data_IF_596836615141
#
_entry.id   IF_596836615141
#
_cell.length_a   1.000
_cell.length_b   1.000
_cell.length_c   1.000
_cell.angle_alpha   90.00
_cell.angle_beta   90.00
_cell.angle_gamma   90.00
#
_symmetry.space_group_name_H-M   'P 1'
#
loop_
_entity.id
_entity.type
_entity.pdbx_description
1 polymer ?
#
# COMPACT_ATOMS: atom_id res chain seq x y z
N UNK A 1 -6.93 9.59 -26.87
CA UNK A 1 -5.48 9.80 -26.21
C UNK A 1 -6.16 8.98 -24.89
N UNK A 2 -6.00 8.23 -24.03
CA UNK A 2 -6.09 7.93 -22.77
C UNK A 2 -5.70 8.11 -21.81
N UNK A 3 -5.59 8.70 -20.53
CA UNK A 3 -4.31 9.07 -19.57
C UNK A 3 -4.78 8.56 -18.38
N UNK A 4 -3.59 7.68 -17.98
CA UNK A 4 -3.67 7.47 -16.10
C UNK A 4 -3.22 8.14 -15.26
N UNK A 5 -3.89 9.44 -14.63
CA UNK A 5 -3.34 10.10 -13.65
C UNK A 5 -3.23 9.29 -12.49
N UNK A 6 -1.87 9.27 -11.99
CA UNK A 6 -0.87 8.66 -11.25
C UNK A 6 -0.38 9.57 -9.92
N UNK A 7 -1.15 9.28 -8.65
CA UNK A 7 -0.52 10.21 -7.27
C UNK A 7 0.37 9.73 -6.63
N UNK A 8 1.83 9.90 -6.40
CA UNK A 8 2.42 9.27 -5.37
C UNK A 8 3.45 8.25 -6.32
N UNK A 9 3.40 8.85 -7.24
CA UNK A 9 3.59 8.21 -8.75
C UNK A 9 4.94 7.77 -9.04
N UNK A 10 5.97 8.20 -8.04
CA UNK A 10 7.50 7.98 -8.17
C UNK A 10 7.41 6.92 -6.82
N UNK A 11 6.42 6.67 -6.07
CA UNK A 11 6.44 5.41 -4.80
C UNK A 11 6.57 4.47 -5.73
N UNK A 12 6.49 3.14 -4.60
CA UNK A 12 6.57 1.69 -4.95
C UNK A 12 5.31 1.40 -5.49
N UNK A 13 4.06 1.22 -5.19
CA UNK A 13 2.65 1.37 -5.81
C UNK A 13 2.54 2.21 -7.08
N UNK A 14 2.96 3.25 -6.72
CA UNK A 14 2.83 4.50 -7.87
C UNK A 14 3.79 4.30 -9.54
N UNK A 15 4.81 3.84 -9.22
CA UNK A 15 5.40 3.75 -10.03
C UNK A 15 5.21 2.14 -11.28
N UNK A 16 5.01 0.84 -9.84
CA UNK A 16 4.43 0.37 -10.68
C UNK A 16 3.19 0.45 -11.53
N UNK A 17 2.24 1.25 -11.11
CA UNK A 17 1.29 1.46 -11.46
C UNK A 17 1.38 2.29 -13.20
N UNK A 18 2.30 2.95 -13.02
CA UNK A 18 2.82 3.49 -14.50
C UNK A 18 3.20 3.16 -15.30
N UNK A 19 4.24 2.37 -14.90
CA UNK A 19 4.71 0.99 -15.75
C UNK A 19 3.60 0.52 -16.57
N UNK A 20 2.86 -0.35 -15.36
CA UNK A 20 1.62 -1.31 -16.20
C UNK A 20 0.75 -0.85 -17.08
N UNK A 21 0.65 0.65 -16.48
CA UNK A 21 -0.47 1.21 -17.55
C UNK A 21 -0.03 1.88 -19.02
N UNK A 22 0.87 2.54 -18.60
CA UNK A 22 1.69 2.72 -20.16
C UNK A 22 1.80 1.83 -20.96
N UNK A 23 2.19 0.32 -20.57
CA UNK A 23 2.30 -1.21 -21.18
C UNK A 23 0.57 -0.99 -21.86
N UNK A 24 0.13 -0.95 -21.74
CA UNK A 24 -1.46 -0.93 -21.91
C UNK A 24 -1.91 0.52 -23.10
N UNK A 25 -1.22 0.89 -23.29
CA UNK A 25 -1.07 1.76 -24.45
C UNK A 25 -2.02 3.23 -23.43
N UNK A 26 -1.58 3.64 -22.20
CA UNK A 26 -2.30 4.71 -21.65
C UNK A 26 -1.09 6.01 -21.54
N UNK A 27 -1.14 6.79 -21.93
CA UNK A 27 0.00 8.50 -21.52
C UNK A 27 -0.27 8.20 -19.85
N UNK A 28 0.68 8.82 -19.38
CA UNK A 28 0.95 8.79 -17.91
C UNK A 28 1.30 10.30 -17.74
N UNK A 29 0.29 10.90 -16.61
CA UNK A 29 0.42 11.97 -15.89
C UNK A 29 0.84 11.57 -14.77
N UNK A 30 2.00 11.50 -13.89
CA UNK A 30 2.30 11.17 -12.68
C UNK A 30 2.15 12.44 -11.56
N UNK A 31 2.19 12.45 -10.57
CA UNK A 31 1.95 13.66 -9.35
C UNK A 31 2.07 13.33 -8.06
N UNK A 32 3.81 13.70 -8.14
CA UNK A 32 4.56 13.73 -6.79
C UNK A 32 5.29 14.80 -6.32
N UNK A 33 4.84 14.85 -5.17
CA UNK A 33 6.24 16.33 -4.62
C UNK A 33 7.24 15.43 -3.31
N UNK A 34 7.33 14.48 -3.67
CA UNK A 34 9.00 13.68 -2.93
C UNK A 34 8.75 14.09 -1.07
N UNK A 35 7.48 14.24 -0.67
CA UNK A 35 7.06 14.57 0.49
C UNK A 35 7.88 13.02 1.52
N UNK A 36 7.90 12.42 0.92
CA UNK A 36 8.68 10.87 1.10
C UNK A 36 10.08 11.21 1.90
N UNK A 37 10.58 11.88 1.25
CA UNK A 37 12.23 12.37 1.86
C UNK A 37 11.76 13.28 2.86
N UNK A 38 10.96 13.86 2.84
CA UNK A 38 10.11 14.75 4.40
C UNK A 38 9.76 14.03 5.99
N UNK A 39 9.24 12.72 5.34
CA UNK A 39 9.00 11.65 6.21
C UNK A 39 10.00 10.73 6.71
N UNK A 40 10.76 10.37 6.02
CA UNK A 40 11.89 9.30 6.36
C UNK A 40 13.05 9.74 6.35
N UNK A 41 13.66 10.53 5.54
CA UNK A 41 14.67 11.44 5.26
C UNK A 41 15.09 11.52 4.29
N UNK A 42 16.38 11.86 3.19
CA UNK A 42 16.81 11.59 2.05
C UNK A 42 16.97 10.14 1.31
N UNK A 43 17.40 9.10 2.29
CA UNK A 43 17.65 8.25 2.19
C UNK A 43 16.40 7.25 1.55
N UNK A 44 14.76 8.02 1.55
CA UNK A 44 13.71 7.70 1.26
C UNK A 44 13.39 8.83 0.08
N UNK A 45 13.69 9.00 -0.71
CA UNK A 45 13.99 9.90 -1.64
C UNK A 45 13.31 9.47 -2.70
N UNK A 46 12.09 9.84 -3.12
CA UNK A 46 11.55 9.33 -4.38
C UNK A 46 12.06 9.76 -6.20
N UNK A 47 13.17 10.98 -5.84
CA UNK A 47 14.00 11.16 -7.15
C UNK A 47 14.24 10.48 -7.91
N UNK A 48 14.60 9.76 -7.50
CA UNK A 48 15.71 8.72 -8.46
C UNK A 48 14.61 7.83 -9.11
N UNK A 49 13.39 7.41 -8.68
CA UNK A 49 12.48 6.31 -9.20
C UNK A 49 11.62 6.96 -10.02
N UNK A 50 11.41 8.79 -10.46
CA UNK A 50 10.85 9.89 -11.03
C UNK A 50 11.68 10.07 -12.53
N UNK A 51 12.97 10.20 -12.24
CA UNK A 51 13.97 10.69 -13.30
C UNK A 51 14.08 9.32 -13.93
N UNK A 52 13.91 7.80 -13.65
CA UNK A 52 13.95 6.40 -14.06
C UNK A 52 11.95 6.20 -15.05
N UNK A 53 11.52 7.03 -14.22
CA UNK A 53 9.96 7.08 -14.63
C UNK A 53 10.07 7.68 -16.59
N UNK A 54 10.48 9.22 -16.18
CA UNK A 54 10.87 9.96 -16.96
C UNK A 54 11.77 9.75 -18.53
N UNK A 55 12.71 8.84 -17.80
CA UNK A 55 13.73 8.23 -19.21
C UNK A 55 12.88 6.60 -19.85
N UNK A 56 11.99 6.06 -19.22
CA UNK A 56 11.79 4.54 -19.87
C UNK A 56 10.69 4.86 -19.99
N UNK A 57 9.72 5.50 -19.83
CA UNK A 57 8.13 6.13 -20.34
C UNK A 57 8.11 7.11 -21.19
N UNK A 58 7.92 6.22 -22.73
CA UNK A 58 7.22 7.75 -23.94
C UNK A 58 5.75 8.32 -23.02
N UNK A 59 6.08 9.75 -22.99
CA UNK A 59 4.72 10.08 -22.95
C UNK A 59 4.18 10.26 -21.29
N UNK A 60 5.05 9.88 -20.51
CA UNK A 60 5.39 9.97 -19.16
C UNK A 60 5.06 11.89 -19.11
N UNK A 61 4.46 12.02 -18.16
CA UNK A 61 4.37 13.65 -17.44
C UNK A 61 4.34 13.46 -16.32
N UNK A 62 5.27 14.33 -15.68
CA UNK A 62 5.47 14.83 -14.47
C UNK A 62 4.77 16.06 -13.94
N UNK A 63 3.88 15.94 -13.02
CA UNK A 63 3.52 17.22 -12.57
C UNK A 63 3.77 17.34 -10.73
N UNK A 64 4.78 18.41 -10.23
CA UNK A 64 4.89 18.65 -8.78
C UNK A 64 4.18 19.14 -8.00
N UNK A 65 3.30 18.91 -7.95
CA UNK A 65 1.84 19.18 -7.30
C UNK A 65 1.63 18.33 -5.86
N UNK A 66 1.22 19.26 -4.84
CA UNK A 66 0.58 18.88 -3.23
C UNK A 66 -0.50 18.27 -3.42
N UNK A 67 -1.09 17.11 -3.32
CA UNK A 67 -2.70 17.05 -3.03
C UNK A 67 -3.16 17.57 -2.57
N UNK A 68 -2.56 18.28 -1.46
CA UNK A 68 -3.43 19.42 -0.49
C UNK A 68 -3.51 20.57 -0.98
N UNK A 69 -3.24 20.63 -2.12
CA UNK A 69 -3.23 22.11 -2.79
C UNK A 69 -4.42 21.96 -3.92
N UNK A 70 -5.75 22.19 -3.66
CA UNK A 70 -6.56 22.36 -4.27
C UNK A 70 -7.02 22.64 -5.58
N UNK A 71 -6.33 23.95 -5.38
CA UNK A 71 -6.04 24.64 -6.61
C UNK A 71 -5.19 24.48 -7.58
N UNK A 72 -3.98 23.78 -7.18
CA UNK A 72 -2.87 23.05 -8.43
C UNK A 72 -3.89 21.87 -8.42
N UNK A 73 -4.30 20.87 -7.58
CA UNK A 73 -4.91 19.93 -8.60
C UNK A 73 -5.80 19.93 -9.45
N UNK A 74 -7.08 21.16 -9.28
CA UNK A 74 -8.07 21.60 -10.02
C UNK A 74 -7.03 21.69 -11.29
N UNK A 75 -5.91 22.50 -11.78
CA UNK A 75 -5.16 23.33 -12.74
C UNK A 75 -4.83 21.59 -13.56
N UNK A 76 -4.10 20.40 -13.01
CA UNK A 76 -4.01 19.11 -13.30
C UNK A 76 -5.46 18.97 -13.80
N UNK A 77 -5.98 18.55 -13.13
CA UNK A 77 -7.73 17.52 -13.78
C UNK A 77 -7.87 18.95 -15.31
N UNK A 78 -8.63 19.79 -14.93
CA UNK A 78 -8.73 20.45 -15.87
C UNK A 78 -7.96 20.53 -17.27
N UNK A 79 -6.49 21.11 -17.40
CA UNK A 79 -5.46 20.63 -18.41
C UNK A 79 -6.14 19.33 -18.98
N UNK A 80 -6.39 18.29 -18.41
CA UNK A 80 -6.28 17.47 -19.17
C UNK A 80 -8.19 16.40 -18.98
N UNK A 81 -8.69 16.73 -18.79
CA UNK A 81 -10.44 17.22 -18.14
C UNK A 81 -10.64 15.23 -19.31
N UNK A 82 -11.38 15.02 -19.81
CA UNK A 82 -12.23 13.85 -20.07
C UNK A 82 -11.33 12.99 -20.82
N UNK A 83 -10.23 13.43 -20.97
CA UNK A 83 -9.01 12.29 -21.41
C UNK A 83 -8.68 11.47 -20.35
N UNK A 84 -8.50 11.90 -19.02
CA UNK A 84 -8.22 11.26 -17.70
C UNK A 84 -9.45 10.12 -17.92
N UNK A 85 -8.68 8.74 -18.06
CA UNK A 85 -9.97 7.65 -18.09
C UNK A 85 -9.53 6.98 -16.47
N UNK A 86 -8.61 7.06 -16.19
CA UNK A 86 -8.76 6.19 -14.58
C UNK A 86 -7.43 7.24 -14.08
N UNK A 87 -8.11 7.48 -12.63
CA UNK A 87 -6.91 8.08 -11.35
C UNK A 87 -6.78 6.90 -10.10
N UNK A 88 -5.20 6.53 -10.07
CA UNK A 88 -4.45 5.88 -8.86
C UNK A 88 -4.25 6.59 -7.86
N UNK A 89 -4.88 6.57 -7.00
CA UNK A 89 -4.41 7.28 -5.26
C UNK A 89 -3.93 6.80 -5.08
N UNK A 90 -2.06 6.66 -5.06
CA UNK A 90 -1.35 6.11 -3.71
C UNK A 90 -0.98 7.24 -2.71
N UNK A 91 -1.06 8.22 -3.58
CA UNK A 91 0.46 9.35 -2.48
C UNK A 91 -0.59 9.43 -0.98
N UNK A 92 0.33 9.41 -0.18
CA UNK A 92 -0.03 9.36 1.29
C UNK A 92 0.88 9.44 2.45
N UNK A 93 0.55 10.01 3.71
CA UNK A 93 1.45 10.14 4.71
C UNK A 93 1.43 8.90 5.28
N UNK A 94 2.68 7.66 5.30
CA UNK A 94 2.13 6.52 5.73
C UNK A 94 2.41 5.86 6.58
N UNK A 95 2.98 6.92 7.96
CA UNK A 95 3.87 6.69 9.06
C UNK A 95 2.69 6.89 10.08
N UNK A 96 2.64 6.13 11.16
CA UNK A 96 2.00 5.98 12.73
C UNK A 96 2.93 7.07 13.58
N UNK A 97 4.09 7.32 13.30
CA UNK A 97 4.83 7.89 14.20
C UNK A 97 5.19 9.47 13.73
N UNK A 98 5.19 9.65 12.52
CA UNK A 98 4.93 10.86 11.81
C UNK A 98 3.39 11.35 11.79
N UNK A 99 2.38 10.36 11.92
CA UNK A 99 1.08 10.96 12.12
C UNK A 99 0.75 11.48 13.92
N UNK A 100 1.56 11.20 14.64
CA UNK A 100 1.29 11.33 15.57
C UNK A 100 2.01 12.80 16.14
N UNK A 101 3.22 12.93 15.35
CA UNK A 101 4.05 14.19 15.63
C UNK A 101 3.41 15.81 14.95
N UNK A 102 2.49 15.00 13.80
CA UNK A 102 2.14 15.75 12.84
C UNK A 102 0.85 15.44 12.20
N UNK A 103 -0.42 15.54 13.38
CA UNK A 103 -1.53 15.34 13.11
C UNK A 103 -2.38 16.45 12.23
N UNK A 104 -1.76 17.47 11.90
CA UNK A 104 -2.58 18.38 10.74
C UNK A 104 -1.98 17.58 9.44
N UNK A 105 -1.09 17.76 9.34
CA UNK A 105 0.28 16.99 7.94
C UNK A 105 -0.56 15.94 7.50
N UNK A 106 -0.72 14.67 8.44
CA UNK A 106 -0.97 13.58 8.09
C UNK A 106 -2.84 13.28 7.45
N UNK A 107 -3.72 14.30 8.64
CA UNK A 107 -5.34 14.26 7.85
C UNK A 107 -5.23 14.98 6.97
N UNK A 108 -4.15 16.19 6.53
CA UNK A 108 -4.15 17.44 5.30
C UNK A 108 -3.83 16.25 4.31
N UNK A 109 -3.02 15.40 4.21
CA UNK A 109 -2.22 14.49 3.08
C UNK A 109 -3.38 13.54 2.57
N UNK A 110 -4.10 12.84 3.35
CA UNK A 110 -4.41 11.38 3.94
C UNK A 110 -6.04 11.74 3.32
N UNK A 111 -6.46 12.91 4.31
CA UNK A 111 -8.20 12.86 4.30
C UNK A 111 -8.73 14.24 3.30
N UNK A 112 -7.97 14.98 3.29
CA UNK A 112 -8.33 16.46 2.46
C UNK A 112 -7.54 16.44 0.99
N UNK A 113 -6.51 15.93 1.12
CA UNK A 113 -6.11 15.21 -0.46
C UNK A 113 -6.74 14.54 -1.10
N UNK A 114 -7.10 13.61 -0.61
CA UNK A 114 -8.12 12.08 -1.27
C UNK A 114 -9.75 13.03 -1.57
N UNK A 115 -9.72 14.00 -1.07
CA UNK A 115 -11.50 14.60 -1.24
C UNK A 115 -10.81 16.17 -2.36
N UNK A 116 -9.96 16.34 -2.10
CA UNK A 116 -9.49 17.31 -3.00
C UNK A 116 -9.14 16.33 -4.98
N UNK A 117 -8.81 15.21 -4.98
CA UNK A 117 -8.89 14.47 -6.05
C UNK A 117 -9.72 13.82 -6.76
N UNK A 118 -10.84 13.27 -5.23
CA UNK A 118 -12.11 13.05 -5.73
C UNK A 118 -13.21 14.25 -6.14
N UNK A 119 -12.93 15.31 -6.03
CA UNK A 119 -13.97 16.41 -6.67
C UNK A 119 -13.73 16.89 -7.93
N UNK A 120 -12.40 16.83 -7.82
CA UNK A 120 -11.42 17.15 -9.53
C UNK A 120 -12.06 16.28 -10.52
N UNK A 121 -11.70 15.19 -10.00
CA UNK A 121 -12.30 13.93 -10.73
C UNK A 121 -13.86 14.01 -11.27
N UNK A 122 -14.85 14.21 -10.29
CA UNK A 122 -16.31 15.07 -10.46
C UNK A 122 -16.57 15.91 -11.40
N UNK A 123 -15.38 16.83 -11.12
CA UNK A 123 -15.81 18.08 -11.91
C UNK A 123 -15.66 17.69 -13.09
N UNK A 124 -14.41 17.15 -13.53
CA UNK A 124 -13.47 17.24 -14.69
C UNK A 124 -13.23 15.93 -15.41
N UNK A 125 -13.76 15.12 -15.05
CA UNK A 125 -13.03 13.60 -15.89
C UNK A 125 -14.19 12.48 -14.89
N UNK A 126 -15.80 12.91 -14.85
CA UNK A 126 -16.73 12.16 -13.97
C UNK A 126 -16.81 10.63 -14.22
N UNK A 127 -16.34 10.05 -16.38
CA UNK A 127 -16.68 8.94 -16.38
C UNK A 127 -15.04 8.22 -15.75
N UNK A 128 -14.42 8.80 -15.51
CA UNK A 128 -13.09 8.03 -15.09
C UNK A 128 -12.90 7.47 -13.97
N UNK A 129 -12.03 5.75 -13.71
CA UNK A 129 -12.25 5.04 -12.66
C UNK A 129 -11.53 5.88 -11.83
N UNK A 130 -11.64 5.58 -10.28
CA UNK A 130 -11.09 6.40 -9.39
C UNK A 130 -10.33 5.46 -8.17
N UNK A 131 -9.34 4.61 -8.63
CA UNK A 131 -8.67 3.87 -7.87
C UNK A 131 -7.84 4.06 -6.30
N UNK A 132 -8.12 3.76 -5.01
CA UNK A 132 -7.71 4.53 -4.19
C UNK A 132 -6.53 3.13 -2.74
N UNK A 133 -5.94 3.67 -2.63
CA UNK A 133 -5.24 2.47 -1.66
C UNK A 133 -5.19 2.89 -0.89
N UNK A 134 -5.96 2.19 0.13
CA UNK A 134 -6.15 2.55 1.47
C UNK A 134 -5.32 1.07 2.40
N UNK A 135 -5.93 0.63 3.45
CA UNK A 135 -4.78 0.53 4.66
C UNK A 135 -5.47 -0.94 5.11
N UNK A 136 -5.31 -1.76 5.79
CA UNK A 136 -5.70 -2.58 6.43
C UNK A 136 -5.93 -1.64 8.34
N UNK A 137 -4.90 -0.45 8.28
CA UNK A 137 -5.24 0.31 10.08
C UNK A 137 -6.52 0.34 9.65
N UNK A 138 -7.16 0.73 8.73
CA UNK A 138 -8.79 1.45 9.01
C UNK A 138 -9.50 0.16 10.05
N UNK A 139 -9.32 -1.10 10.39
CA UNK A 139 -9.89 -1.39 11.32
C UNK A 139 -9.33 -1.82 12.43
N UNK A 140 -8.28 -0.45 12.73
CA UNK A 140 -7.61 -0.25 14.42
C UNK A 140 -7.29 -1.79 14.71
N UNK A 141 -7.16 -1.79 16.37
CA UNK A 141 -7.00 -3.00 16.74
C UNK A 141 -7.51 -4.24 16.83
N UNK A 142 -8.82 -4.06 16.09
CA UNK A 142 -10.08 -5.37 15.93
C UNK A 142 -9.11 -6.32 15.88
N UNK A 143 -8.18 -6.45 14.79
CA UNK A 143 -7.61 -7.78 14.51
C UNK A 143 -7.15 -8.55 15.96
N UNK A 144 -6.65 -7.53 16.68
CA UNK A 144 -5.66 -8.11 17.86
C UNK A 144 -6.75 -8.98 19.10
N UNK A 145 -8.02 -8.54 18.55
CA UNK A 145 -8.86 -9.05 19.55
C UNK A 145 -9.60 -10.80 19.30
N UNK A 146 -9.28 -11.33 18.27
CA UNK A 146 -9.03 -12.41 17.68
C UNK A 146 -8.71 -13.44 18.63
N UNK A 147 -9.31 -14.50 19.05
CA UNK A 147 -8.79 -15.74 19.58
C UNK A 147 -7.78 -16.19 19.40
N UNK A 148 -6.30 -15.80 19.00
CA UNK A 148 -5.14 -16.08 18.88
C UNK A 148 -4.14 -17.14 19.66
N UNK A 149 -3.57 -18.18 18.57
CA UNK A 149 -3.01 -19.11 19.55
C UNK A 149 -1.08 -19.22 19.51
N UNK A 150 -0.84 -19.23 20.77
CA UNK A 150 1.08 -19.20 20.16
C UNK A 150 1.73 -19.98 19.65
N UNK A 151 2.02 -19.79 18.96
CA UNK A 151 2.76 -21.72 18.22
C UNK A 151 4.50 -21.26 18.22
N UNK A 152 5.24 -22.24 18.07
CA UNK A 152 6.73 -21.73 18.14
C UNK A 152 7.01 -20.99 17.48
N UNK A 153 6.69 -20.62 15.93
CA UNK A 153 6.90 -19.69 15.43
C UNK A 153 6.01 -18.10 14.81
N UNK A 154 5.07 -18.64 15.63
CA UNK A 154 3.98 -17.57 14.71
C UNK A 154 2.89 -17.20 15.96
N UNK A 155 2.12 -16.54 15.83
CA UNK A 155 1.04 -16.27 16.18
C UNK A 155 -0.40 -16.78 15.62
N UNK A 156 -0.81 -17.57 15.58
CA UNK A 156 -1.86 -17.96 14.24
C UNK A 156 -3.46 -18.23 15.19
N UNK A 157 -4.38 -18.18 13.74
CA UNK A 157 -5.64 -17.96 14.49
C UNK A 157 -6.32 -19.81 14.33
N UNK A 158 -7.25 -20.21 15.11
CA UNK A 158 -8.02 -21.60 14.65
C UNK A 158 -8.51 -22.12 13.58
N UNK A 159 -8.03 -23.17 12.84
CA UNK A 159 -8.47 -23.24 11.28
C UNK A 159 -10.22 -23.71 11.40
N UNK A 160 -11.13 -23.36 12.58
CA UNK A 160 -12.33 -23.10 12.55
C UNK A 160 -13.07 -22.30 12.62
N UNK A 161 -11.66 -20.91 13.09
CA UNK A 161 -12.41 -19.95 13.02
C UNK A 161 -12.67 -19.41 11.74
N UNK A 162 -14.01 -18.34 11.29
CA UNK A 162 -14.79 -18.21 10.46
C UNK A 162 -13.53 -16.82 9.40
N UNK A 163 -12.83 -16.16 10.38
CA UNK A 163 -11.44 -15.77 9.77
C UNK A 163 -10.40 -16.34 9.45
N UNK A 164 -10.39 -17.93 9.29
CA UNK A 164 -9.11 -18.84 9.09
C UNK A 164 -8.08 -18.19 8.15
N UNK A 165 -9.48 -18.26 6.73
CA UNK A 165 -8.76 -17.77 5.75
C UNK A 165 -8.23 -16.64 5.60
N UNK A 166 -8.11 -15.87 6.49
CA UNK A 166 -8.19 -14.20 6.21
C UNK A 166 -9.42 -13.34 6.89
N UNK A 167 -9.27 -12.27 7.21
CA UNK A 167 -9.85 -10.94 7.64
C UNK A 167 -9.94 -10.38 6.15
N UNK A 168 -11.59 -10.30 6.15
CA UNK A 168 -12.66 -10.03 5.38
C UNK A 168 -13.54 -8.65 5.29
N UNK A 169 -14.06 -8.28 4.60
CA UNK A 169 -14.64 -6.38 4.63
C UNK A 169 -15.50 -5.91 5.35
N UNK A 170 -16.30 -7.18 6.15
CA UNK A 170 -17.06 -7.25 7.01
C UNK A 170 -16.45 -7.28 8.24
N UNK A 171 -15.08 -7.33 8.72
CA UNK A 171 -14.86 -6.90 10.04
C UNK A 171 -15.01 -5.45 10.12
N UNK A 172 -15.65 -5.00 11.93
CA UNK A 172 -16.02 -3.40 11.80
C UNK A 172 -14.53 -2.84 11.98
N UNK A 173 -15.10 -1.38 12.20
CA UNK A 173 -13.82 -0.37 11.46
C UNK A 173 -14.10 0.67 13.15
N UNK A 174 -15.57 0.33 13.38
CA UNK A 174 -15.98 1.07 14.80
C UNK A 174 -15.30 0.51 16.27
N UNK A 175 -15.31 1.26 16.98
CA UNK A 175 -15.13 0.54 18.85
C UNK A 175 -13.52 0.28 18.88
N UNK A 176 -12.73 0.88 18.11
CA UNK A 176 -11.66 0.31 18.03
C UNK A 176 -10.55 1.81 17.74
N UNK A 177 -9.27 1.68 18.36
CA UNK A 177 -8.21 2.64 18.16
C UNK A 177 -7.58 1.90 17.62
N UNK A 178 -7.59 3.33 15.86
CA UNK A 178 -7.11 2.99 14.89
C UNK A 178 -6.02 3.98 15.14
N UNK A 179 -5.20 4.57 15.99
CA UNK A 179 -4.12 5.49 15.44
C UNK A 179 -4.54 6.99 14.64
N UNK A 180 -3.66 7.71 14.74
CA UNK A 180 -4.17 8.71 13.81
C UNK A 180 -3.77 8.60 12.21
N UNK A 181 -2.56 8.34 12.19
CA UNK A 181 -2.80 7.83 10.66
C UNK A 181 -4.11 6.77 10.18
N UNK A 182 -3.97 5.83 11.01
CA UNK A 182 -5.52 4.72 11.00
C UNK A 182 -6.73 5.64 10.89
N UNK A 183 -6.93 6.86 11.23
CA UNK A 183 -8.25 7.35 11.42
C UNK A 183 -8.21 8.33 10.04
N UNK A 184 -7.34 9.01 9.73
CA UNK A 184 -6.86 10.02 8.51
C UNK A 184 -7.18 9.23 7.20
N UNK A 185 -7.12 7.70 7.33
CA UNK A 185 -7.24 6.81 6.29
C UNK A 185 -8.55 6.02 6.41
N UNK A 186 -9.14 6.14 7.42
CA UNK A 186 -10.76 5.64 7.54
C UNK A 186 -11.09 6.42 6.76
N UNK A 187 -10.82 8.22 7.29
CA UNK A 187 -12.25 9.31 6.68
C UNK A 187 -11.87 9.27 4.97
N UNK A 188 -10.50 9.02 4.56
CA UNK A 188 -10.50 8.74 3.00
C UNK A 188 -11.33 7.65 2.19
N UNK A 189 -10.99 6.31 2.92
CA UNK A 189 -12.06 5.10 2.88
C UNK A 189 -13.46 5.48 2.33
N UNK A 190 -13.76 5.92 3.91
CA UNK A 190 -15.08 6.26 3.65
C UNK A 190 -15.32 7.43 2.61
N UNK A 191 -14.74 8.22 1.92
CA UNK A 191 -15.09 9.61 1.34
C UNK A 191 -15.18 8.59 0.04
N UNK A 192 -13.98 7.92 -0.39
CA UNK A 192 -14.23 7.26 -1.82
C UNK A 192 -15.40 6.32 -1.76
N UNK A 193 -15.77 5.42 -0.88
CA UNK A 193 -16.84 4.94 -1.01
C UNK A 193 -18.08 5.71 -1.24
N UNK A 194 -18.50 7.00 -0.46
CA UNK A 194 -19.50 7.37 -0.96
C UNK A 194 -19.52 8.69 -2.09
N UNK A 195 -18.45 8.80 -2.51
CA UNK A 195 -18.70 8.91 -3.70
C UNK A 195 -18.71 7.99 -5.25
N UNK A 196 -18.69 6.83 -4.61
CA UNK A 196 -19.03 5.86 -5.52
C UNK A 196 -20.46 5.55 -5.22
N UNK A 197 -21.15 5.55 -4.21
CA UNK A 197 -21.97 5.41 -3.92
C UNK A 197 -23.31 6.56 -4.29
N UNK A 198 -22.58 7.69 -3.56
CA UNK A 198 -23.73 8.94 -3.65
C UNK A 198 -23.71 9.75 -5.20
N UNK A 199 -22.52 9.81 -5.95
CA UNK A 199 -22.22 10.16 -7.24
C UNK A 199 -22.06 9.75 -8.19
N UNK A 200 -22.18 8.07 -7.93
CA UNK A 200 -22.26 7.05 -8.85
C UNK A 200 -20.80 6.98 -9.70
N UNK A 201 -19.77 7.29 -9.44
CA UNK A 201 -18.65 7.33 -9.68
C UNK A 201 -18.30 5.83 -9.37
N UNK A 202 -17.10 5.17 -10.23
CA UNK A 202 -16.48 3.78 -10.41
C UNK A 202 -15.26 4.00 -9.74
N UNK A 203 -15.55 3.73 -8.56
CA UNK A 203 -14.43 3.83 -7.11
C UNK A 203 -14.48 2.80 -6.69
N UNK A 204 -13.10 2.00 -6.31
CA UNK A 204 -12.58 1.16 -5.32
C UNK A 204 -11.57 1.62 -4.37
N UNK A 205 -11.41 1.09 -3.65
CA UNK A 205 -10.91 0.69 -2.24
C UNK A 205 -9.91 -0.41 -2.26
N UNK A 206 -8.93 -0.67 -2.24
CA UNK A 206 -7.97 -1.32 -1.93
C UNK A 206 -7.54 -1.27 -0.37
N UNK A 207 -7.95 -2.14 0.12
CA UNK A 207 -7.58 -2.29 1.90
C UNK A 207 -6.07 -2.73 2.05
N UNK A 208 -4.96 -2.22 1.76
CA UNK A 208 -3.42 -3.06 1.64
C UNK A 208 -2.91 -3.70 2.82
N UNK A 209 -2.44 -5.21 2.60
CA UNK A 209 -1.99 -5.54 4.06
C UNK A 209 -0.27 -5.13 3.82
N UNK A 210 0.70 -5.80 4.22
CA UNK A 210 1.98 -5.39 3.91
C UNK A 210 2.47 -5.60 2.47
N UNK A 211 2.37 -4.07 1.52
CA UNK A 211 2.54 -4.12 0.04
C UNK A 211 4.17 -3.71 -0.10
N UNK A 212 4.99 -4.64 -0.79
CA UNK A 212 6.33 -4.64 -1.15
C UNK A 212 6.70 -5.37 -2.45
N UNK A 213 7.63 -5.31 -2.38
CA UNK A 213 8.45 -5.03 -4.02
C UNK A 213 10.02 -4.87 -4.09
N UNK A 214 10.63 -5.19 -5.28
CA UNK A 214 12.12 -4.70 -5.42
C UNK A 214 12.20 -3.09 -5.20
N UNK A 215 11.14 -2.58 -5.70
CA UNK A 215 11.49 -1.22 -5.97
C UNK A 215 11.14 -0.70 -4.39
N UNK A 216 10.83 -0.94 -3.44
CA UNK A 216 10.89 -0.60 -2.04
C UNK A 216 11.67 -0.44 -1.39
N UNK A 217 12.33 1.21 -1.10
CA UNK A 217 12.83 2.04 -0.55
C UNK A 217 12.54 1.91 1.05
N UNK A 218 12.83 0.64 1.19
CA UNK A 218 12.16 -0.09 3.14
C UNK A 218 13.25 0.98 3.84
N UNK A 219 12.72 1.51 5.29
CA UNK A 219 13.30 2.05 6.30
C UNK A 219 13.11 1.12 7.59
N UNK A 220 13.40 1.80 8.78
CA UNK A 220 13.31 0.55 9.91
C UNK A 220 11.69 0.99 10.09
N UNK A 221 10.87 1.78 9.99
CA UNK A 221 9.76 2.17 10.47
C UNK A 221 8.53 2.26 9.45
N UNK A 222 9.10 1.94 7.78
CA UNK A 222 8.19 1.47 7.16
C UNK A 222 8.67 0.43 5.85
N UNK A 223 8.63 -0.63 5.32
CA UNK A 223 8.07 -1.47 4.79
C UNK A 223 9.37 -2.80 4.95
N UNK A 224 8.74 -3.73 6.37
CA UNK A 224 9.51 -4.25 7.01
C UNK A 224 10.34 -5.33 6.21
N UNK A 225 9.76 -5.89 5.40
CA UNK A 225 10.82 -6.66 4.61
C UNK A 225 11.48 -6.63 3.33
N UNK A 226 11.65 -5.46 2.88
CA UNK A 226 12.50 -4.79 2.04
C UNK A 226 13.71 -4.19 3.04
N UNK A 227 13.66 -3.40 4.02
CA UNK A 227 14.16 -3.46 5.37
C UNK A 227 15.15 -4.50 6.02
N UNK A 228 14.19 -5.74 6.40
CA UNK A 228 14.49 -6.63 6.82
C UNK A 228 15.78 -7.47 6.17
N UNK A 229 15.74 -7.74 4.56
CA UNK A 229 16.67 -7.97 3.78
C UNK A 229 17.73 -7.12 3.52
N UNK A 230 17.74 -5.92 3.65
CA UNK A 230 18.36 -4.94 3.50
C UNK A 230 19.56 -5.44 4.40
N UNK A 231 18.92 -5.12 6.12
CA UNK A 231 19.82 -5.54 7.00
C UNK A 231 20.78 -6.52 7.08
N UNK A 232 19.95 -7.80 6.33
CA UNK A 232 20.82 -9.16 6.72
C UNK A 232 21.48 -9.36 5.29
N UNK A 233 21.12 -8.77 4.22
CA UNK A 233 22.10 -8.68 3.11
C UNK A 233 23.38 -7.94 3.31
N UNK A 234 23.36 -7.01 3.73
CA UNK A 234 24.59 -5.78 4.07
C UNK A 234 25.13 -5.46 5.46
N UNK A 235 24.64 -6.84 6.53
CA UNK A 235 25.27 -6.85 8.14
C UNK A 235 24.73 -5.73 8.86
N UNK A 236 23.94 -4.87 8.28
CA UNK A 236 23.29 -3.82 9.38
C UNK A 236 22.24 -4.55 10.36
N UNK A 237 22.34 -3.82 12.16
CA UNK A 237 21.94 -4.29 12.82
C UNK A 237 20.09 -4.13 12.67
N UNK A 238 19.55 -4.89 12.97
CA UNK A 238 17.91 -4.47 13.46
C UNK A 238 17.21 -4.87 14.53
N UNK A 239 16.30 -4.21 14.78
CA UNK A 239 15.29 -4.40 16.01
C UNK A 239 14.25 -5.14 15.80
N UNK A 240 13.48 -5.92 16.25
CA UNK A 240 12.42 -6.81 16.55
C UNK A 240 11.33 -6.57 17.90
N UNK A 241 10.78 -5.67 17.41
CA UNK A 241 9.37 -4.98 18.43
C UNK A 241 8.26 -6.05 18.78
N UNK A 242 8.37 -6.08 19.64
CA UNK A 242 7.07 -6.98 20.59
C UNK A 242 6.74 -8.24 19.73
N UNK A 243 5.97 -9.09 20.65
CA UNK A 243 5.17 -9.91 20.31
C UNK A 243 5.75 -11.13 20.28
N UNK A 244 6.79 -11.06 21.13
CA UNK A 244 8.04 -12.25 20.79
C UNK A 244 8.59 -12.64 19.70
N UNK A 245 8.65 -11.53 18.38
CA UNK A 245 8.77 -11.63 16.67
C UNK A 245 8.06 -12.69 16.17
N UNK A 246 6.99 -12.96 16.82
CA UNK A 246 5.92 -14.29 16.24
C UNK A 246 4.68 -13.17 15.83
N UNK A 247 4.43 -12.19 15.53
CA UNK A 247 3.60 -11.16 14.84
C UNK A 247 3.45 -11.86 13.14
N UNK A 248 2.34 -11.92 13.02
CA UNK A 248 2.03 -12.63 11.52
C UNK A 248 1.44 -11.31 10.87
N UNK A 249 2.21 -11.35 9.41
CA UNK A 249 1.46 -10.08 8.52
C UNK A 249 1.28 -10.96 7.31
N UNK A 250 0.13 -10.10 6.43
CA UNK A 250 0.40 -10.63 4.61
C UNK A 250 1.17 -9.77 3.65
N UNK A 251 1.71 -10.46 2.79
CA UNK A 251 2.90 -9.46 1.56
C UNK A 251 2.41 -10.14 0.52
N UNK A 252 1.96 -8.57 -0.12
CA UNK A 252 1.31 -8.31 -1.64
C UNK A 252 2.77 -8.26 -2.54
N UNK A 253 3.30 -8.29 -3.54
CA UNK A 253 4.27 -7.92 -4.30
C UNK A 253 3.23 -6.86 -5.05
N UNK A 254 4.04 -5.68 -5.32
CA UNK A 254 3.39 -4.41 -5.99
C UNK A 254 2.76 -4.87 -7.50
N UNK A 255 3.40 -5.84 -8.18
CA UNK A 255 2.99 -6.34 -9.67
C UNK A 255 1.19 -6.69 -9.08
N UNK A 256 1.50 -7.83 -8.18
CA UNK A 256 0.02 -8.65 -8.13
C UNK A 256 -1.18 -7.63 -7.67
N UNK A 257 -0.67 -6.89 -6.65
CA UNK A 257 -1.55 -5.34 -6.49
C UNK A 257 -1.66 -4.45 -7.65
N UNK A 258 -1.10 -3.86 -8.81
CA UNK A 258 -1.49 -3.79 -9.76
C UNK A 258 -1.71 -4.31 -10.66
N UNK A 259 -2.09 -5.67 -10.99
CA UNK A 259 -2.89 -6.30 -11.56
C UNK A 259 -4.03 -6.52 -11.04
N UNK A 260 -4.42 -5.99 -9.77
CA UNK A 260 -5.75 -5.99 -9.41
C UNK A 260 -6.73 -4.51 -9.74
N UNK A 261 -5.58 -3.44 -9.53
CA UNK A 261 -6.01 -2.32 -10.35
C UNK A 261 -6.35 -2.20 -11.52
N UNK A 262 -5.33 -2.93 -12.78
CA UNK A 262 -5.91 -3.31 -13.94
C UNK A 262 -7.16 -3.84 -14.32
N UNK A 263 -7.34 -4.95 -13.57
CA UNK A 263 -8.68 -6.03 -13.82
C UNK A 263 -9.82 -5.00 -12.87
N UNK A 264 -9.63 -4.12 -11.99
CA UNK A 264 -11.28 -3.93 -11.86
C UNK A 264 -11.31 -2.20 -12.83
N UNK A 265 -9.92 -1.77 -13.33
CA UNK A 265 -9.94 -0.43 -14.86
C UNK A 265 -11.11 -1.40 -15.82
N UNK A 266 -10.51 -2.86 -16.05
CA UNK A 266 -11.39 -3.39 -17.31
C UNK A 266 -13.06 -3.22 -16.74
N UNK A 267 -13.40 -3.46 -15.71
CA UNK A 267 -14.65 -3.85 -15.29
C UNK A 267 -14.74 -3.18 -14.20
N UNK A 268 -14.83 -2.38 -14.03
CA UNK A 268 -15.08 -1.46 -13.14
C UNK A 268 -16.55 -0.93 -12.62
N UNK A 269 -16.55 -1.04 -10.87
CA UNK A 269 -17.50 -1.26 -10.24
C UNK A 269 -17.85 -0.04 -9.25
N UNK A 270 -18.77 0.31 -8.76
CA UNK A 270 -19.06 1.89 -7.68
C UNK A 270 -19.08 1.41 -6.62
N UNK A 271 -17.99 2.44 -5.50
CA UNK A 271 -18.09 2.27 -4.18
C UNK A 271 -17.54 0.58 -3.52
N UNK A 272 -16.50 0.19 -4.22
CA UNK A 272 -16.57 -1.46 -3.49
C UNK A 272 -15.12 -1.36 -2.44
N UNK A 273 -15.35 -1.88 -1.81
CA UNK A 273 -13.95 -2.39 -0.95
C UNK A 273 -13.69 -3.41 -1.21
N UNK A 274 -12.13 -3.96 -1.22
CA UNK A 274 -11.34 -5.06 -1.20
C UNK A 274 -10.50 -4.81 -0.25
N UNK A 275 -10.17 -5.66 0.94
CA UNK A 275 -9.02 -6.23 1.47
C UNK A 275 -8.25 -7.25 0.62
N UNK A 276 -6.90 -6.29 0.12
CA UNK A 276 -5.62 -7.03 -1.33
C UNK A 276 -4.75 -6.90 -0.04
N UNK A 277 -3.83 -8.53 0.25
CA UNK A 277 -2.79 -8.40 0.51
C UNK A 277 -2.24 -10.12 0.41
N UNK A 278 -1.01 -10.37 0.91
CA UNK A 278 -0.57 -11.98 0.75
C UNK A 278 -1.47 -13.15 1.27
N UNK A 279 -3.04 -12.39 1.53
CA UNK A 279 -3.38 -13.83 2.38
C UNK A 279 -2.75 -15.23 2.55
N UNK A 280 -3.09 -16.10 2.75
CA UNK A 280 -2.64 -17.53 2.71
C UNK A 280 -1.55 -17.84 1.92
N UNK A 281 -1.58 -17.34 0.59
CA UNK A 281 -0.73 -17.43 -0.35
C UNK A 281 0.88 -17.08 0.07
N UNK A 282 1.08 -15.77 0.85
CA UNK A 282 1.85 -14.91 0.98
C UNK A 282 2.29 -14.66 2.95
N UNK A 283 2.26 -14.89 3.07
CA UNK A 283 2.07 -14.56 4.52
C UNK A 283 3.49 -14.86 5.27
N UNK A 284 3.77 -14.63 6.46
CA UNK A 284 4.75 -14.85 7.62
C UNK A 284 4.61 -14.28 9.00
N UNK A 285 5.48 -14.90 9.81
CA UNK A 285 5.77 -14.07 11.07
C UNK A 285 6.88 -12.61 11.21
N UNK A 286 7.70 -12.65 11.86
CA UNK A 286 8.97 -11.94 11.92
C UNK A 286 10.18 -12.80 11.90
N UNK A 287 9.45 -13.87 12.99
CA UNK A 287 10.90 -14.78 12.59
C UNK A 287 10.99 -15.89 11.63
N UNK A 288 9.68 -15.98 10.99
CA UNK A 288 9.47 -17.29 9.53
C UNK A 288 10.49 -15.72 8.40
N UNK A 289 10.24 -14.59 8.59
CA UNK A 289 10.70 -13.88 7.59
C UNK A 289 12.15 -13.56 7.80
N UNK A 290 12.72 -13.63 9.06
CA UNK A 290 14.22 -13.39 9.13
C UNK A 290 14.99 -15.05 8.86
N UNK A 291 14.36 -15.82 9.22
CA UNK A 291 14.99 -17.63 8.66
C UNK A 291 15.00 -17.77 6.98
N UNK A 292 14.47 -16.77 6.85
CA UNK A 292 14.23 -16.79 4.74
C UNK A 292 15.12 -15.98 4.42
N UNK A 293 15.34 -14.92 5.37
CA UNK A 293 16.29 -13.57 4.72
C UNK A 293 17.62 -14.34 4.39
N UNK A 294 18.21 -14.98 5.82
CA UNK A 294 19.41 -15.69 6.37
C UNK A 294 19.36 -17.07 5.24
N UNK A 295 18.25 -17.75 5.02
CA UNK A 295 18.73 -18.68 3.82
C UNK A 295 18.96 -18.17 2.63
N UNK A 296 17.73 -17.00 1.71
CA UNK A 296 18.25 -16.21 0.62
C UNK A 296 19.76 -15.71 -0.02
N UNK A 297 20.04 -14.77 1.27
CA UNK A 297 21.37 -13.90 1.37
C UNK A 297 22.67 -15.03 1.83
N UNK A 298 22.43 -15.99 2.31
CA UNK A 298 23.29 -16.79 2.74
C UNK A 298 23.97 -15.95 4.73
N UNK A 299 23.64 -15.07 5.04
CA UNK A 299 24.03 -14.38 6.29
C UNK A 299 23.12 -14.71 7.03
N UNK A 300 23.88 -14.48 8.21
CA UNK A 300 23.23 -14.36 9.47
C UNK A 300 22.39 -12.83 10.05
N UNK A 301 21.37 -12.67 10.53
CA UNK A 301 21.12 -11.21 10.87
C UNK A 301 21.67 -11.26 12.53
N UNK A 302 22.23 -9.94 12.30
CA UNK A 302 22.31 -9.20 13.80
C UNK A 302 21.19 -8.59 14.13
N UNK A 303 20.50 -8.95 15.25
CA UNK A 303 19.65 -8.74 15.71
C UNK A 303 19.16 -8.46 17.31
N UNK A 304 18.41 -7.57 17.95
CA UNK A 304 17.77 -7.51 19.05
C UNK A 304 16.36 -7.37 19.63
N UNK A 305 15.70 -7.96 20.05
CA UNK A 305 14.62 -8.11 20.89
C UNK A 305 14.22 -7.43 21.72
N UNK A 306 13.57 -6.04 21.58
CA UNK A 306 12.95 -5.46 22.19
C UNK A 306 11.18 -5.45 22.53
N UNK A 307 10.92 -5.84 23.75
CA UNK A 307 9.94 -5.99 24.83
C UNK A 307 8.18 -5.17 23.83
N UNK A 308 8.71 -3.80 23.85
CA UNK A 308 7.29 -2.84 23.65
C UNK A 308 7.14 -3.06 22.16
N UNK A 309 5.82 -3.03 21.82
CA UNK A 309 5.15 -2.82 20.52
C UNK A 309 5.14 -2.03 19.98
N UNK A 310 5.29 -1.55 18.61
CA UNK A 310 4.60 -0.66 17.89
C UNK A 310 3.35 -0.01 18.51
N UNK A 311 2.95 1.10 18.55
CA UNK A 311 1.02 1.68 18.27
C UNK A 311 1.13 1.38 17.02
N UNK A 312 -0.32 0.78 16.84
CA UNK A 312 -1.27 0.60 15.92
C UNK A 312 -0.23 -0.86 15.11
N UNK A 313 0.05 -1.45 15.97
CA UNK A 313 0.92 -2.93 15.12
C UNK A 313 -0.26 -3.91 15.38
N UNK A 314 -0.18 -4.97 14.84
CA UNK A 314 -1.52 -5.55 14.75
C UNK A 314 -0.45 -7.51 15.39
N UNK A 315 -0.98 -8.33 15.79
CA UNK A 315 -0.61 -9.16 16.37
C UNK A 315 -0.38 -10.25 15.18
N UNK A 316 -2.04 -10.37 14.55
CA UNK A 316 -2.07 -11.15 13.12
C UNK A 316 -3.12 -10.53 12.30
N UNK A 317 -2.31 -10.26 11.11
CA UNK A 317 -3.18 -9.69 9.94
C UNK A 317 -3.06 -10.59 8.79
N UNK A 318 -4.26 -11.16 8.42
CA UNK A 318 -4.03 -12.05 6.83
C UNK A 318 -5.03 -11.22 6.27
N UNK A 319 -4.74 -10.61 4.84
CA UNK A 319 -6.34 -10.24 3.92
C UNK A 319 -7.07 -11.89 3.81
N UNK A 320 -8.55 -11.49 3.39
CA UNK A 320 -9.36 -12.53 2.56
C UNK A 320 -9.74 -12.06 1.19
N UNK A 321 -9.12 -12.18 0.46
CA UNK A 321 -8.87 -11.72 -0.87
C UNK A 321 -9.82 -12.47 -2.10
N UNK A 322 -10.63 -12.98 -0.93
CA UNK A 322 -11.76 -13.78 -1.97
C UNK A 322 -13.07 -13.00 -2.82
N UNK A 323 -13.47 -11.73 -2.04
CA UNK A 323 -14.28 -11.15 -2.92
C UNK A 323 -13.67 -10.39 -3.87
N UNK A 324 -12.38 -10.31 -3.86
CA UNK A 324 -12.15 -9.67 -5.06
C UNK A 324 -11.68 -10.54 -6.25
N UNK A 325 -11.30 -11.95 -6.11
CA UNK A 325 -10.92 -13.29 -6.87
C UNK A 325 -12.71 -13.21 -7.38
N UNK A 326 -13.77 -13.41 -6.52
CA UNK A 326 -15.07 -13.91 -7.05
C UNK A 326 -15.68 -12.60 -8.29
N UNK A 327 -15.09 -11.35 -7.73
CA UNK A 327 -15.35 -10.62 -9.07
C UNK A 327 -14.33 -10.43 -10.12
N UNK A 328 -13.19 -11.01 -10.45
CA UNK A 328 -12.17 -10.89 -11.09
C UNK A 328 -11.37 -12.17 -10.85
N UNK A 329 -12.20 -13.22 -10.94
CA UNK A 329 -11.32 -14.40 -11.59
C UNK A 329 -10.37 -14.73 -12.02
N UNK A 330 -9.94 -14.05 -13.08
CA UNK A 330 -8.69 -13.78 -14.01
C UNK A 330 -7.35 -13.50 -13.41
N UNK A 331 -7.71 -12.86 -11.87
CA UNK A 331 -6.75 -12.31 -11.65
C UNK A 331 -6.04 -13.35 -10.26
N UNK A 332 -4.56 -13.55 -10.65
CA UNK A 332 -4.28 -14.23 -9.77
C UNK A 332 -2.55 -14.16 -8.84
N UNK A 333 -2.54 -14.49 -7.95
CA UNK A 333 -1.00 -13.82 -7.66
C UNK A 333 0.21 -14.60 -8.60
N UNK A 334 0.91 -14.16 -8.75
CA UNK A 334 2.30 -14.56 -9.18
C UNK A 334 3.39 -14.28 -8.40
N UNK A 335 3.41 -13.46 -7.44
CA UNK A 335 4.92 -13.86 -6.69
C UNK A 335 4.31 -14.58 -5.41
N UNK A 336 5.09 -15.47 -5.01
CA UNK A 336 4.87 -15.88 -3.39
C UNK A 336 5.67 -14.72 -2.36
N UNK A 337 5.82 -14.67 -1.07
CA UNK A 337 6.90 -14.61 -0.26
C UNK A 337 8.34 -15.28 -0.38
N UNK A 338 8.67 -15.91 -0.91
CA UNK A 338 10.51 -16.61 -1.26
C UNK A 338 10.24 -15.85 -2.69
N UNK A 339 9.66 -15.63 -3.38
CA UNK A 339 10.25 -15.04 -4.63
C UNK A 339 10.00 -13.44 -4.56
N UNK A 340 9.23 -12.91 -3.61
CA UNK A 340 9.34 -11.73 -3.61
C UNK A 340 10.45 -11.30 -2.34
N UNK A 341 11.17 -12.17 -1.52
CA UNK A 341 12.20 -12.04 -1.51
C UNK A 341 13.13 -12.08 -1.89
N UNK A 342 13.31 -12.85 -2.62
CA UNK A 342 14.45 -12.93 -3.46
C UNK A 342 14.63 -12.03 -5.07
N UNK A 343 13.52 -11.54 -5.13
CA UNK A 343 13.65 -10.23 -5.85
C UNK A 343 14.44 -9.01 -5.22
N UNK A 344 13.68 -8.71 -3.91
CA UNK A 344 13.93 -7.54 -3.34
C UNK A 344 15.72 -8.14 -2.64
N UNK A 345 15.97 -8.79 -2.56
CA UNK A 345 17.78 -9.53 -2.23
C UNK A 345 18.57 -8.85 -3.35
N UNK A 346 17.99 -9.35 -4.93
CA UNK A 346 18.55 -9.19 -6.11
C UNK A 346 18.59 -7.81 -6.17
N UNK A 347 17.26 -7.03 -5.67
CA UNK A 347 17.92 -5.83 -5.88
C UNK A 347 18.44 -4.75 -4.54
N UNK A 348 18.48 -5.63 -4.16
CA UNK A 348 19.66 -4.90 -2.87
C UNK A 348 21.36 -5.01 -3.23
N UNK A 349 21.84 -5.84 -3.73
CA UNK A 349 22.97 -6.36 -4.14
C UNK A 349 23.38 -5.89 -5.22
N UNK A 350 22.57 -5.49 -6.03
CA UNK A 350 22.48 -5.04 -7.45
C UNK A 350 22.46 -3.39 -7.60
N UNK A 351 22.22 -2.65 -6.53
CA UNK A 351 22.44 -0.88 -6.37
C UNK A 351 21.07 -0.36 -6.77
#
# INVERSE_FOLDING_TARGET
MSIALVTGSAGLIGSETCKRFHAEGYDIVGVDNDMRATFFGAEASTASTRTKLEQSLKNYRHEAVDIRDNDAVNKVFSKFGSAIKVVVHTAAQPSHDWAAREPHTDFSVNAVGTLNLLEATRQHCPAAVFIFTSTNKVYGDTPNRLPLRELELRWEIDPAHPYHEGIDETMSIDQTKHSLFGASKVAADILVQEYGRYFGMKTAIFRGGCLTGPAHAGTELHGFLAYLMKCTATGRPYRVFGYKGKQVRDNIHSHDLVEAFWQFTLQPRSGEVYNMGGSRHSNCSMLEAIALCEQISGKKLDYTYVEDNRIGDHIWYVSDVRKFQRHYPNWKYQFDLKAILQQIHQAVITG
#
